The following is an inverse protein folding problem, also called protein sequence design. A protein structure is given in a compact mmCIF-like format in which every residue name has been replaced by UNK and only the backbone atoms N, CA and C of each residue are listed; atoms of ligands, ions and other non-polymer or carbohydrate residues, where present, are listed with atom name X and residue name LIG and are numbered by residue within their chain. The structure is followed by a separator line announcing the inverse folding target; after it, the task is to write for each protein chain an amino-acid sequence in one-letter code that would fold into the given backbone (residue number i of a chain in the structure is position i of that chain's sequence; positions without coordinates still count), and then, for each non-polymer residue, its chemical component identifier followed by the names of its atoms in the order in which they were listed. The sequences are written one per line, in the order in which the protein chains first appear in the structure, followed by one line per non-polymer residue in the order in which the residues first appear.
data_IF_656622676117
#
_entry.id   IF_656622676117
#
_cell.length_a   1.000
_cell.length_b   1.000
_cell.length_c   1.000
_cell.angle_alpha   90.00
_cell.angle_beta   90.00
_cell.angle_gamma   90.00
#
_symmetry.space_group_name_H-M   'P 1'
#
loop_
_entity.id
_entity.type
_entity.pdbx_description
1 polymer ?
#
# COMPACT_ATOMS: atom_id res chain seq x y z
N UNK A 1 14.33 69.00 -10.31
CA UNK A 1 14.48 67.69 -9.46
C UNK A 1 13.17 66.81 -10.04
N UNK A 2 13.54 66.28 -11.11
CA UNK A 2 13.20 64.99 -12.26
C UNK A 2 12.86 63.79 -11.44
N UNK A 3 11.55 63.38 -11.66
CA UNK A 3 11.05 61.66 -10.97
C UNK A 3 11.74 61.33 -12.13
N UNK A 4 12.02 59.99 -11.77
CA UNK A 4 11.75 58.45 -12.54
C UNK A 4 11.42 57.42 -11.83
N UNK A 5 10.29 57.20 -12.38
CA UNK A 5 9.13 56.11 -12.11
C UNK A 5 9.41 55.03 -12.82
N UNK A 6 10.08 53.84 -12.01
CA UNK A 6 10.36 52.61 -12.85
C UNK A 6 9.30 51.27 -12.52
N UNK A 7 8.44 51.57 -13.65
CA UNK A 7 7.77 50.29 -14.38
C UNK A 7 8.32 48.92 -14.14
N UNK A 8 7.65 47.95 -13.33
CA UNK A 8 8.56 46.08 -13.18
C UNK A 8 7.59 45.64 -14.20
N UNK A 9 8.06 45.70 -15.37
CA UNK A 9 6.88 44.65 -16.49
C UNK A 9 7.21 42.86 -16.32
N UNK A 10 5.87 42.62 -15.49
CA UNK A 10 5.92 41.21 -15.84
C UNK A 10 6.03 40.53 -16.75
N UNK A 11 6.74 39.43 -16.99
CA UNK A 11 7.61 38.40 -17.98
C UNK A 11 6.68 37.38 -18.30
N UNK A 12 5.54 37.59 -19.20
CA UNK A 12 4.61 35.62 -19.89
C UNK A 12 5.70 35.22 -20.55
N UNK A 13 6.04 34.42 -20.02
CA UNK A 13 6.29 33.07 -20.97
C UNK A 13 5.74 31.77 -21.65
N UNK A 14 5.63 32.45 -22.29
CA UNK A 14 4.41 31.16 -23.79
C UNK A 14 5.11 30.23 -24.12
N UNK A 15 4.99 29.08 -23.86
CA UNK A 15 5.67 27.63 -24.90
C UNK A 15 4.81 27.77 -25.25
N UNK A 16 5.34 27.66 -26.51
CA UNK A 16 4.69 27.13 -27.88
C UNK A 16 4.51 25.53 -28.01
N UNK A 17 3.35 25.15 -28.44
CA UNK A 17 2.98 23.64 -29.03
C UNK A 17 3.34 23.63 -30.07
N UNK A 18 4.04 22.42 -30.24
CA UNK A 18 4.57 22.29 -31.67
C UNK A 18 3.97 20.96 -32.39
N UNK A 19 2.87 21.52 -32.80
CA UNK A 19 1.72 20.25 -34.03
C UNK A 19 2.83 20.31 -34.94
N UNK A 20 3.32 19.02 -35.60
CA UNK A 20 3.67 18.88 -36.87
C UNK A 20 3.11 17.36 -37.40
N UNK A 21 2.28 17.68 -38.13
CA UNK A 21 1.94 16.21 -38.90
C UNK A 21 3.14 16.14 -39.95
N UNK A 22 3.42 14.67 -40.11
CA UNK A 22 4.27 13.83 -41.16
C UNK A 22 3.09 12.55 -41.07
N UNK A 23 2.52 12.76 -41.72
CA UNK A 23 1.76 11.28 -42.55
C UNK A 23 2.68 10.36 -43.12
N UNK A 24 2.99 9.11 -42.80
CA UNK A 24 3.81 7.84 -43.14
C UNK A 24 2.74 6.93 -42.86
N UNK A 25 2.89 6.00 -44.03
CA UNK A 25 2.01 4.80 -43.81
C UNK A 25 2.34 3.82 -43.47
N UNK A 26 1.91 2.87 -42.37
CA UNK A 26 2.69 1.65 -41.35
C UNK A 26 1.51 0.53 -41.56
N UNK A 27 0.88 0.18 -42.82
CA UNK A 27 0.95 -1.71 -42.61
C UNK A 27 1.93 -2.63 -42.14
N UNK A 28 1.87 -3.49 -40.89
CA UNK A 28 2.18 -3.95 -40.43
C UNK A 28 0.89 -4.58 -39.64
N UNK A 29 1.22 -5.96 -39.69
CA UNK A 29 0.28 -6.38 -39.45
C UNK A 29 0.35 -7.10 -37.79
N UNK A 30 0.39 -6.85 -36.44
CA UNK A 30 0.94 -7.36 -35.45
C UNK A 30 -0.88 -8.69 -35.04
N UNK A 31 0.05 -9.77 -35.25
CA UNK A 31 -0.71 -10.93 -35.31
C UNK A 31 0.50 -11.47 -34.70
N UNK A 32 1.41 -11.37 -33.39
CA UNK A 32 1.94 -13.09 -32.80
C UNK A 32 2.00 -12.55 -31.65
N UNK A 33 1.61 -13.92 -30.76
CA UNK A 33 1.58 -14.23 -29.99
C UNK A 33 1.26 -13.60 -28.37
N UNK A 34 0.06 -13.73 -28.75
CA UNK A 34 -0.90 -14.07 -26.97
C UNK A 34 -0.60 -15.83 -26.87
N UNK A 35 0.90 -15.72 -26.53
CA UNK A 35 0.80 -17.34 -25.62
C UNK A 35 -0.06 -16.93 -24.97
N UNK A 36 -0.94 -17.50 -24.70
CA UNK A 36 -1.53 -17.69 -23.52
C UNK A 36 -0.93 -18.58 -22.37
N UNK A 37 0.59 -18.08 -21.89
CA UNK A 37 1.31 -19.36 -20.67
C UNK A 37 0.21 -19.37 -19.86
N UNK A 38 -0.45 -20.41 -19.88
CA UNK A 38 -1.31 -20.50 -18.30
C UNK A 38 -0.37 -20.05 -17.20
N UNK A 39 -0.62 -18.99 -16.44
CA UNK A 39 -0.18 -17.97 -15.33
C UNK A 39 -0.34 -18.85 -14.25
N UNK A 40 0.33 -19.85 -13.31
CA UNK A 40 0.16 -20.27 -12.12
C UNK A 40 0.09 -19.32 -10.88
N UNK A 41 0.51 -18.35 -11.41
CA UNK A 41 0.35 -17.31 -9.74
C UNK A 41 -1.14 -16.58 -9.80
N UNK A 42 -1.18 -17.03 -8.28
CA UNK A 42 -2.75 -16.53 -7.79
C UNK A 42 -2.50 -15.07 -7.31
N UNK A 43 -3.14 -14.46 -8.26
CA UNK A 43 -2.82 -13.00 -7.31
C UNK A 43 -3.62 -12.91 -6.82
N UNK A 44 -4.36 -13.03 -6.70
CA UNK A 44 -5.77 -13.03 -5.12
C UNK A 44 -4.97 -13.98 -3.98
N UNK A 45 -4.39 -13.12 -2.39
CA UNK A 45 -3.97 -13.85 -1.46
C UNK A 45 -5.18 -14.44 -0.76
N UNK A 46 -5.68 -13.13 -0.33
CA UNK A 46 -6.87 -13.44 0.62
C UNK A 46 -8.02 -12.64 0.65
N UNK A 47 -8.99 -12.43 1.09
CA UNK A 47 -9.93 -11.65 1.07
C UNK A 47 -10.93 -11.68 2.58
N UNK A 48 -11.34 -10.72 3.22
CA UNK A 48 -11.62 -10.03 4.41
C UNK A 48 -12.22 -9.10 4.61
N UNK A 49 -13.42 -8.68 5.26
CA UNK A 49 -14.28 -7.78 5.39
C UNK A 49 -14.86 -7.24 3.63
N UNK A 50 -14.28 -6.21 3.24
CA UNK A 50 -14.52 -5.07 2.20
C UNK A 50 -13.33 -5.38 1.63
N UNK A 51 -11.97 -5.87 2.03
CA UNK A 51 -10.50 -5.83 1.27
C UNK A 51 -10.17 -6.65 0.39
N UNK A 52 -9.48 -7.08 -0.83
CA UNK A 52 -8.75 -8.11 -1.16
C UNK A 52 -7.53 -7.98 -1.14
N UNK A 53 -6.51 -8.79 -0.74
CA UNK A 53 -5.05 -8.63 -0.76
C UNK A 53 -4.75 -9.63 -2.15
N UNK A 54 -4.12 -8.38 -2.73
CA UNK A 54 -3.59 -8.75 -4.52
C UNK A 54 -2.25 -8.79 -4.15
N UNK A 55 -1.18 -9.43 -5.20
CA UNK A 55 -0.15 -9.77 -5.02
C UNK A 55 0.35 -9.28 -6.77
N UNK A 56 1.25 -8.65 -6.78
CA UNK A 56 2.31 -8.52 -8.10
C UNK A 56 3.18 -9.34 -8.08
N UNK A 57 3.91 -9.26 -9.79
CA UNK A 57 4.88 -9.94 -10.03
C UNK A 57 6.10 -8.65 -9.94
N UNK A 58 7.42 -9.24 -9.95
CA UNK A 58 8.77 -8.32 -10.30
C UNK A 58 9.57 -8.74 -11.66
N UNK A 59 8.56 -8.66 -12.40
CA UNK A 59 9.11 -9.11 -13.63
C UNK A 59 10.90 -8.29 -13.61
N UNK A 60 11.62 -8.91 -14.68
CA UNK A 60 13.01 -8.13 -15.11
C UNK A 60 14.09 -8.39 -13.53
N UNK A 61 13.18 -8.61 -12.43
CA UNK A 61 14.02 -8.27 -11.24
C UNK A 61 15.66 -9.40 -11.16
N UNK A 62 15.01 -10.62 -11.56
CA UNK A 62 16.22 -11.63 -11.85
C UNK A 62 17.60 -11.31 -12.99
N UNK A 63 16.95 -10.51 -13.63
CA UNK A 63 17.92 -10.22 -15.22
C UNK A 63 19.06 -8.62 -14.88
N UNK A 64 18.63 -8.58 -13.38
CA UNK A 64 19.41 -7.69 -12.51
C UNK A 64 21.22 -7.85 -12.18
N UNK A 65 21.91 -7.23 -12.73
CA UNK A 65 23.12 -7.29 -11.76
C UNK A 65 23.02 -7.08 -10.43
N UNK A 66 24.50 -7.43 -9.60
CA UNK A 66 24.30 -7.49 -8.38
C UNK A 66 24.30 -6.07 -8.03
N UNK A 67 24.75 -5.09 -8.61
CA UNK A 67 24.71 -3.78 -7.70
C UNK A 67 23.49 -3.40 -7.84
N UNK A 68 23.02 -3.20 -9.07
CA UNK A 68 21.16 -2.81 -8.87
C UNK A 68 20.83 -3.75 -8.03
N UNK A 69 20.55 -4.77 -8.13
CA UNK A 69 19.98 -5.47 -6.86
C UNK A 69 20.47 -5.27 -5.34
N UNK A 70 21.13 -5.08 -4.95
CA UNK A 70 21.89 -4.28 -3.75
C UNK A 70 21.20 -2.95 -3.49
N UNK A 71 21.41 -2.37 -4.63
CA UNK A 71 20.88 -0.52 -4.10
C UNK A 71 19.14 -0.70 -4.42
N UNK A 72 18.23 -1.49 -4.65
CA UNK A 72 16.77 -1.83 -5.21
C UNK A 72 16.50 -2.40 -3.18
N UNK A 73 17.02 -3.58 -2.76
CA UNK A 73 17.35 -3.97 -1.54
C UNK A 73 17.23 -2.94 -0.33
N UNK A 74 18.51 -1.99 -0.36
CA UNK A 74 18.53 -1.08 0.29
C UNK A 74 17.38 -0.05 0.64
N UNK A 75 17.11 0.29 -0.59
CA UNK A 75 15.96 1.44 -0.88
C UNK A 75 14.54 0.55 -0.54
N UNK A 76 14.27 -0.87 -0.60
CA UNK A 76 13.32 -1.25 0.27
C UNK A 76 13.22 -1.33 1.53
N UNK A 77 14.87 -1.89 2.12
CA UNK A 77 14.71 -1.40 3.78
C UNK A 77 14.71 0.00 3.98
N UNK A 78 14.54 0.59 3.48
CA UNK A 78 14.48 2.39 4.11
C UNK A 78 13.16 2.60 3.69
N UNK A 79 12.31 2.29 2.77
CA UNK A 79 10.77 2.25 3.03
C UNK A 79 10.12 1.40 3.26
N UNK A 80 10.52 0.41 3.94
CA UNK A 80 9.98 -0.04 4.79
C UNK A 80 10.24 -0.12 6.67
N UNK A 81 11.32 0.83 6.66
CA UNK A 81 11.88 1.08 8.24
C UNK A 81 10.76 2.59 8.51
N UNK A 82 10.28 3.37 7.79
CA UNK A 82 8.71 4.02 7.83
C UNK A 82 7.92 3.51 8.58
N UNK A 83 7.25 2.22 8.33
CA UNK A 83 6.36 1.78 8.55
C UNK A 83 5.51 1.68 9.89
N UNK A 84 6.29 1.93 11.12
CA UNK A 84 5.59 1.94 12.66
C UNK A 84 5.49 3.44 12.68
N UNK A 85 6.14 4.44 11.68
CA UNK A 85 5.58 6.24 11.40
C UNK A 85 4.61 6.21 11.31
N UNK A 86 3.96 5.79 10.41
CA UNK A 86 2.27 5.85 9.97
C UNK A 86 1.42 5.51 10.98
N UNK A 87 1.47 4.58 11.55
CA UNK A 87 0.87 3.78 12.57
C UNK A 87 0.72 5.33 13.78
N UNK A 88 2.08 6.00 14.03
CA UNK A 88 1.88 6.90 15.53
C UNK A 88 1.48 7.92 14.79
N UNK A 89 1.71 8.44 13.48
CA UNK A 89 0.92 9.72 12.81
C UNK A 89 -0.10 9.93 13.09
N UNK A 90 -1.49 8.22 12.29
CA UNK A 90 -2.65 8.14 12.20
C UNK A 90 -3.69 7.80 13.36
N UNK A 91 -3.03 7.87 14.58
CA UNK A 91 -3.22 7.70 15.63
C UNK A 91 -2.20 7.81 17.24
N UNK A 92 -2.34 8.05 18.14
CA UNK A 92 -1.67 8.22 19.35
C UNK A 92 -1.37 7.00 20.03
N UNK A 93 -2.34 5.62 19.69
CA UNK A 93 -2.23 4.60 20.38
C UNK A 93 -2.32 3.80 19.62
N UNK A 94 -2.14 3.78 18.17
CA UNK A 94 -2.18 2.61 17.14
C UNK A 94 -0.66 1.72 17.19
N UNK A 95 0.36 2.43 17.53
CA UNK A 95 1.75 1.80 17.86
C UNK A 95 1.35 0.41 19.50
N UNK A 96 0.70 0.65 20.51
CA UNK A 96 0.06 -0.05 21.43
C UNK A 96 -0.81 -0.77 20.64
N UNK A 97 -1.87 -0.32 20.04
CA UNK A 97 -2.64 -1.41 19.78
C UNK A 97 -2.02 -2.32 18.40
N UNK A 98 -1.30 -1.96 17.55
CA UNK A 98 -0.79 -2.82 16.76
C UNK A 98 -0.17 -4.13 17.15
N UNK A 99 0.82 -3.86 18.25
CA UNK A 99 1.74 -4.40 19.19
C UNK A 99 0.73 -5.56 19.86
N UNK A 100 0.08 -5.12 21.07
CA UNK A 100 -0.94 -5.95 21.49
C UNK A 100 -2.03 -6.71 20.07
N UNK A 101 -2.42 -6.71 19.33
CA UNK A 101 -2.51 -7.25 18.57
C UNK A 101 -2.01 -8.32 17.94
N UNK A 102 -1.08 -8.15 17.15
CA UNK A 102 0.11 -8.62 16.73
C UNK A 102 1.26 -9.92 17.77
N UNK A 103 1.31 -9.61 19.60
CA UNK A 103 1.55 -10.48 20.54
C UNK A 103 0.23 -11.61 20.47
N UNK A 104 -0.93 -11.19 20.70
CA UNK A 104 -2.04 -12.37 20.51
C UNK A 104 -1.59 -13.22 19.19
N UNK A 105 -1.70 -12.98 18.08
CA UNK A 105 -1.92 -12.97 16.61
C UNK A 105 -0.56 -14.39 16.75
N UNK A 106 0.25 -13.72 17.47
CA UNK A 106 1.62 -14.68 17.36
C UNK A 106 1.84 -15.89 18.43
N UNK A 107 0.54 -15.49 19.84
CA UNK A 107 1.17 -16.78 20.87
C UNK A 107 -0.30 -17.32 20.94
N UNK A 108 -1.22 -17.32 20.02
CA UNK A 108 -2.66 -17.53 20.27
C UNK A 108 -2.83 -19.35 20.02
N UNK A 109 -2.75 -19.85 21.04
CA UNK A 109 -2.55 -21.23 20.74
C UNK A 109 -3.50 -21.96 20.92
N UNK A 110 -4.84 -21.27 21.49
CA UNK A 110 -6.59 -21.65 21.05
C UNK A 110 -6.66 -22.19 20.05
N UNK A 111 -7.87 -22.61 19.94
CA UNK A 111 -8.57 -23.02 18.29
C UNK A 111 -9.04 -21.61 17.47
N UNK A 112 -8.35 -21.63 16.13
CA UNK A 112 -8.34 -20.58 15.22
C UNK A 112 -9.50 -20.33 14.38
N UNK A 113 -10.33 -21.97 14.22
CA UNK A 113 -11.75 -22.16 13.30
C UNK A 113 -13.16 -21.73 14.16
N UNK A 114 -13.12 -21.06 15.77
CA UNK A 114 -14.10 -20.31 16.65
C UNK A 114 -14.49 -19.10 15.24
N UNK A 115 -15.63 -18.70 15.28
CA UNK A 115 -16.53 -17.43 15.03
C UNK A 115 -14.92 -16.24 15.91
N UNK A 116 -15.46 -16.60 17.49
CA UNK A 116 -14.94 -15.45 18.44
C UNK A 116 -13.20 -15.01 17.70
N UNK A 117 -12.74 -16.11 17.61
CA UNK A 117 -11.24 -15.86 16.96
C UNK A 117 -11.24 -15.53 15.54
N UNK A 118 -12.14 -15.66 14.55
CA UNK A 118 -12.40 -15.12 13.41
C UNK A 118 -12.26 -13.76 13.38
N UNK A 119 -13.73 -13.06 14.33
CA UNK A 119 -13.89 -11.67 14.54
C UNK A 119 -12.73 -11.30 14.45
N UNK A 120 -11.42 -11.79 15.68
CA UNK A 120 -10.19 -11.13 16.04
C UNK A 120 -9.60 -10.69 15.04
N UNK A 121 -9.24 -11.66 14.46
CA UNK A 121 -8.65 -12.16 12.97
C UNK A 121 -9.03 -10.86 12.26
N UNK A 122 -9.89 -10.97 11.99
CA UNK A 122 -10.22 -9.66 10.77
C UNK A 122 -10.44 -8.46 11.22
N UNK A 123 -10.58 -8.50 12.36
CA UNK A 123 -10.24 -6.82 13.35
C UNK A 123 -8.87 -6.39 13.19
N UNK A 124 -8.14 -7.36 13.35
CA UNK A 124 -6.31 -7.21 13.49
C UNK A 124 -5.77 -7.14 11.94
N UNK A 125 -6.55 -7.77 11.13
CA UNK A 125 -5.88 -7.52 9.68
C UNK A 125 -6.38 -6.53 9.13
N UNK A 126 -7.54 -5.90 9.33
CA UNK A 126 -8.32 -4.48 8.98
C UNK A 126 -7.39 -3.12 9.71
N UNK A 127 -7.09 -3.21 10.67
CA UNK A 127 -5.82 -2.46 11.61
C UNK A 127 -4.53 -2.48 10.32
N UNK A 128 -3.97 -3.49 10.42
CA UNK A 128 -2.93 -3.59 9.39
C UNK A 128 -2.87 -3.72 8.25
N UNK A 129 -3.78 -3.17 7.53
CA UNK A 129 -3.95 -3.17 5.90
C UNK A 129 -4.44 -1.36 6.25
N UNK A 130 -5.26 -1.03 7.25
CA UNK A 130 -5.24 0.71 7.39
C UNK A 130 -3.95 1.39 7.73
N UNK A 131 -3.31 0.92 8.24
CA UNK A 131 -1.84 1.48 9.28
C UNK A 131 -2.77 2.39 9.77
N UNK A 132 -3.55 1.75 11.19
CA UNK A 132 -4.26 1.78 11.97
C UNK A 132 -6.04 1.72 12.47
N UNK A 133 -6.52 1.92 13.13
CA UNK A 133 -7.95 1.43 13.22
C UNK A 133 -9.02 2.63 12.74
N UNK A 134 -8.44 3.34 12.19
CA UNK A 134 -9.66 3.84 11.18
C UNK A 134 -9.50 2.96 9.54
N UNK A 135 -10.72 3.14 9.06
CA UNK A 135 -10.68 2.39 7.91
C UNK A 135 -10.40 3.94 6.54
N UNK A 136 -9.20 3.02 6.20
CA UNK A 136 -8.27 3.68 5.01
C UNK A 136 -9.02 4.65 4.05
N UNK A 137 -9.96 4.43 3.58
CA UNK A 137 -10.58 5.77 2.75
C UNK A 137 -11.63 6.38 3.44
N UNK A 138 -12.87 5.84 4.41
CA UNK A 138 -14.12 6.96 5.04
C UNK A 138 -13.42 7.38 6.09
N UNK A 139 -11.79 7.22 6.30
CA UNK A 139 -11.67 7.39 8.54
C UNK A 139 -12.70 6.95 9.50
N UNK A 140 -13.35 6.35 9.10
CA UNK A 140 -14.49 5.94 10.44
C UNK A 140 -13.12 4.70 11.31
N UNK A 141 -13.86 5.04 12.56
CA UNK A 141 -13.14 4.05 13.42
C UNK A 141 -13.98 2.91 13.17
N UNK A 142 -12.95 1.81 12.77
CA UNK A 142 -13.11 -0.07 13.08
C UNK A 142 -13.09 -0.02 14.20
N UNK A 143 -15.23 -0.57 14.17
CA UNK A 143 -15.52 -1.46 15.57
C UNK A 143 -15.30 -2.96 15.94
N UNK A 144 -14.97 -3.23 16.45
CA UNK A 144 -14.70 -4.39 16.92
C UNK A 144 -15.97 -5.52 16.50
N UNK A 145 -15.77 -6.64 15.94
CA UNK A 145 -17.36 -7.58 16.24
C UNK A 145 -17.05 -8.50 17.71
N UNK A 146 -16.31 -8.33 18.23
CA UNK A 146 -15.61 -9.44 19.63
C UNK A 146 -16.39 -8.76 21.00
N UNK A 147 -16.34 -9.15 21.81
CA UNK A 147 -16.34 -8.59 23.37
C UNK A 147 -15.44 -8.06 23.70
N UNK A 148 -15.56 -6.67 24.71
CA UNK A 148 -14.09 -7.04 25.37
C UNK A 148 -13.90 -7.86 26.72
N UNK A 149 -14.98 -8.38 27.03
CA UNK A 149 -14.33 -9.33 27.99
C UNK A 149 -13.44 -10.68 26.87
N UNK A 150 -14.18 -11.14 25.89
CA UNK A 150 -13.39 -12.06 25.17
C UNK A 150 -11.73 -11.63 24.60
N UNK A 151 -11.70 -10.54 24.69
CA UNK A 151 -10.47 -9.62 24.28
C UNK A 151 -9.42 -9.33 25.10
N UNK A 152 -10.24 -9.20 26.37
CA UNK A 152 -9.34 -9.23 27.61
C UNK A 152 -8.77 -10.38 27.84
N UNK A 153 -9.84 -11.75 27.73
CA UNK A 153 -9.00 -13.24 27.80
C UNK A 153 -8.19 -13.43 26.63
N UNK A 154 -7.77 -13.31 25.67
CA UNK A 154 -6.93 -13.16 24.36
C UNK A 154 -5.68 -12.19 24.75
N UNK A 155 -5.55 -11.20 25.87
CA UNK A 155 -4.43 -10.24 26.45
C UNK A 155 -4.37 -11.22 27.67
N UNK A 156 -4.88 -11.97 28.38
CA UNK A 156 -4.31 -12.66 29.65
C UNK A 156 -3.35 -14.29 29.09
N UNK A 157 -4.09 -14.33 27.43
CA UNK A 157 -3.32 -15.86 27.62
C UNK A 157 -4.52 -16.84 27.73
#
# INVERSE_FOLDING_TARGET
MKHSILLIGALVVFTASCTTTTSEDSSATETDLIATVEDDFKYMSEKFADIKILRYKIPGFKELDLKKKKLLYFLYQAAHSGRDIIYDQNYKHNLYIKRTLEAIANSYSGDKTTEAYGKFSDFAKRVWFSNGIHHHYSSAKIEPEFSKEYFAELVNG
#
